data_IF_664390666184
#
_entry.id   IF_664390666184
#
_cell.length_a   1.000
_cell.length_b   1.000
_cell.length_c   1.000
_cell.angle_alpha   90.00
_cell.angle_beta   90.00
_cell.angle_gamma   90.00
#
_symmetry.space_group_name_H-M   'P 1'
#
loop_
_entity.id
_entity.type
_entity.pdbx_description
1 polymer ?
#
# COMPACT_ATOMS: atom_id res chain seq x y z
N UNK A 1 -14.05 26.78 61.88
CA UNK A 1 -15.19 25.36 61.71
C UNK A 1 -15.29 25.84 59.86
N UNK A 2 -14.22 25.78 59.43
CA UNK A 2 -14.63 25.42 57.73
C UNK A 2 -14.90 24.14 57.03
N UNK A 3 -16.08 24.19 55.79
CA UNK A 3 -17.29 23.40 55.73
C UNK A 3 -16.61 21.90 54.76
N UNK A 4 -16.48 21.19 55.62
CA UNK A 4 -16.20 19.84 54.84
C UNK A 4 -17.28 19.42 53.59
N UNK A 5 -18.12 20.04 53.44
CA UNK A 5 -18.90 19.65 52.76
C UNK A 5 -18.13 20.01 50.86
N UNK A 6 -17.91 21.22 50.39
CA UNK A 6 -17.51 21.13 49.02
C UNK A 6 -16.32 21.11 48.35
N UNK A 7 -15.63 19.79 49.25
CA UNK A 7 -14.53 18.59 48.31
C UNK A 7 -14.70 17.13 47.91
N UNK A 8 -15.89 17.00 48.47
CA UNK A 8 -16.49 15.84 48.44
C UNK A 8 -17.36 15.42 46.88
N UNK A 9 -18.10 16.88 46.34
CA UNK A 9 -18.74 16.82 45.01
C UNK A 9 -17.95 16.54 44.09
N UNK A 10 -16.65 17.12 44.00
CA UNK A 10 -15.53 17.42 42.57
C UNK A 10 -15.04 16.00 42.48
N UNK A 11 -14.92 15.22 44.35
CA UNK A 11 -14.11 13.67 44.19
C UNK A 11 -15.19 12.50 43.57
N UNK A 12 -16.59 12.27 44.03
CA UNK A 12 -17.54 11.72 43.52
C UNK A 12 -17.54 12.03 41.93
N UNK A 13 -17.50 13.13 41.23
CA UNK A 13 -17.70 13.42 39.69
C UNK A 13 -16.55 12.58 39.39
N UNK A 14 -15.48 12.85 40.00
CA UNK A 14 -14.32 12.36 39.08
C UNK A 14 -14.00 10.51 39.20
N UNK A 15 -15.01 10.12 40.50
CA UNK A 15 -15.13 8.80 40.73
C UNK A 15 -15.98 7.87 39.40
N UNK A 16 -17.07 8.76 39.07
CA UNK A 16 -17.98 8.84 38.06
C UNK A 16 -17.49 8.58 36.64
N UNK A 17 -16.59 9.18 36.31
CA UNK A 17 -15.68 9.45 35.11
C UNK A 17 -15.09 8.44 35.26
N UNK A 18 -14.49 7.25 36.15
CA UNK A 18 -13.91 6.20 35.45
C UNK A 18 -14.45 5.08 36.22
N UNK A 19 -16.07 4.97 36.03
CA UNK A 19 -16.54 3.55 35.59
C UNK A 19 -17.26 3.58 34.31
N UNK A 20 -17.25 4.68 33.28
CA UNK A 20 -17.64 4.91 32.23
C UNK A 20 -17.18 3.31 31.47
N UNK A 21 -17.75 2.01 31.15
CA UNK A 21 -16.28 1.32 30.27
C UNK A 21 -16.10 2.29 29.18
N UNK A 22 -14.93 2.41 28.74
CA UNK A 22 -14.54 2.70 27.27
C UNK A 22 -14.17 1.86 26.27
N UNK A 23 -15.91 1.65 25.47
CA UNK A 23 -16.27 0.68 24.63
C UNK A 23 -15.10 0.94 23.02
N UNK A 24 -13.83 0.57 23.47
CA UNK A 24 -12.73 -0.05 22.81
C UNK A 24 -12.83 -1.31 21.80
N UNK A 25 -13.78 -0.60 20.73
CA UNK A 25 -13.72 -1.36 19.17
C UNK A 25 -12.07 -1.97 19.30
N UNK A 26 -11.98 -3.25 19.57
CA UNK A 26 -11.27 -3.49 19.19
C UNK A 26 -11.10 -3.85 17.82
N UNK A 27 -10.23 -3.47 17.23
CA UNK A 27 -9.50 -3.75 15.38
C UNK A 27 -9.22 -5.20 15.32
N UNK A 28 -10.28 -5.67 14.79
CA UNK A 28 -10.31 -7.31 14.57
C UNK A 28 -10.05 -7.16 13.08
N UNK A 29 -8.44 -7.38 12.38
CA UNK A 29 -7.78 -7.45 11.06
C UNK A 29 -8.55 -8.68 10.38
N UNK A 30 -9.48 -9.88 10.97
CA UNK A 30 -9.82 -10.93 10.27
C UNK A 30 -11.13 -10.73 10.19
N UNK A 31 -11.92 -9.75 10.23
CA UNK A 31 -13.60 -9.89 10.00
C UNK A 31 -13.08 -8.68 8.51
N UNK A 32 -13.76 -9.12 7.54
CA UNK A 32 -14.22 -8.82 6.21
C UNK A 32 -14.72 -7.51 6.67
N UNK A 33 -14.32 -6.50 5.86
CA UNK A 33 -14.89 -5.15 5.95
C UNK A 33 -16.30 -5.36 5.43
N UNK A 34 -17.35 -4.83 5.55
CA UNK A 34 -18.67 -4.56 5.14
C UNK A 34 -18.83 -3.83 3.86
N UNK A 35 -17.71 -3.40 3.22
CA UNK A 35 -17.96 -2.62 1.89
C UNK A 35 -17.26 -4.02 0.71
N UNK A 36 -18.17 -3.51 -0.65
CA UNK A 36 -17.74 -4.28 -1.50
C UNK A 36 -16.53 -3.50 -2.17
N UNK A 37 -16.08 -2.47 -1.67
CA UNK A 37 -14.47 -2.26 -2.60
C UNK A 37 -13.09 -2.99 -1.15
N UNK A 38 -13.57 -3.31 -0.23
CA UNK A 38 -12.11 -3.72 0.32
C UNK A 38 -12.20 -5.78 -0.06
N UNK A 39 -11.04 -5.76 -0.22
CA UNK A 39 -10.33 -7.34 -1.03
C UNK A 39 -9.62 -7.56 -0.46
N UNK A 40 -9.59 -8.89 -0.12
CA UNK A 40 -8.06 -9.48 1.05
C UNK A 40 -6.74 -9.00 0.20
N UNK A 41 -5.96 -8.74 0.37
CA UNK A 41 -4.72 -8.86 -0.97
C UNK A 41 -4.34 -10.23 -1.13
N UNK A 42 -3.93 -11.27 -0.45
CA UNK A 42 -3.62 -12.17 -0.58
C UNK A 42 -4.27 -12.66 -0.76
N UNK A 43 -5.58 -12.62 -1.56
CA UNK A 43 -6.75 -13.18 -2.41
C UNK A 43 -6.69 -13.02 -3.89
N UNK A 44 -5.91 -11.36 -3.99
CA UNK A 44 -6.03 -11.03 -5.35
C UNK A 44 -5.08 -12.50 -6.10
N UNK A 45 -5.20 -12.23 -7.59
CA UNK A 45 -4.61 -13.88 -8.50
C UNK A 45 -3.49 -13.14 -9.19
N UNK A 46 -4.17 -11.86 -9.89
CA UNK A 46 -3.06 -10.67 -10.64
C UNK A 46 -3.44 -9.27 -10.73
N UNK A 47 -2.73 -8.42 -10.79
CA UNK A 47 -3.30 -7.43 -10.89
C UNK A 47 -2.58 -6.76 -12.30
N UNK A 48 -3.08 -6.20 -12.92
CA UNK A 48 -2.39 -5.28 -14.36
C UNK A 48 -2.73 -4.13 -14.66
N UNK A 49 -1.65 -3.33 -14.32
CA UNK A 49 -0.88 -1.77 -14.20
C UNK A 49 -0.92 -1.05 -15.46
N UNK A 50 -1.32 0.10 -15.47
CA UNK A 50 -1.14 0.98 -16.71
C UNK A 50 -0.58 2.21 -16.78
N UNK A 51 0.43 2.50 -17.46
CA UNK A 51 1.23 3.94 -17.74
C UNK A 51 0.51 4.76 -17.44
N UNK A 52 -1.10 4.63 -17.62
CA UNK A 52 -1.91 5.88 -17.79
C UNK A 52 -3.02 5.88 -16.91
N UNK A 53 -2.98 5.17 -15.86
CA UNK A 53 -3.97 5.21 -15.28
C UNK A 53 -3.45 5.48 -13.73
N UNK A 54 -4.11 6.28 -12.77
CA UNK A 54 -4.26 6.57 -11.54
C UNK A 54 -5.03 4.99 -10.41
N UNK A 55 -4.34 5.45 -9.35
CA UNK A 55 -4.47 4.16 -8.01
C UNK A 55 -6.19 4.84 -8.10
N UNK A 56 -6.94 3.55 -7.19
CA UNK A 56 -8.26 4.53 -6.84
C UNK A 56 -7.57 4.70 -5.13
N UNK A 57 -8.60 5.55 -4.32
CA UNK A 57 -7.85 6.10 -3.57
C UNK A 57 -8.97 6.67 -2.50
N UNK A 58 -8.70 6.28 -1.13
CA UNK A 58 -9.30 7.02 -0.06
C UNK A 58 -9.05 7.33 0.86
N UNK A 59 -7.95 7.41 1.63
CA UNK A 59 -6.94 7.61 2.87
C UNK A 59 -6.11 8.51 2.37
N UNK A 60 -5.49 8.08 1.60
CA UNK A 60 -4.03 8.78 0.48
C UNK A 60 -4.70 9.21 -0.91
N UNK A 61 -4.01 10.48 -0.86
CA UNK A 61 -4.50 10.63 -2.51
C UNK A 61 -3.95 9.58 -3.67
N UNK A 62 -4.62 10.01 -4.99
CA UNK A 62 -4.02 8.51 -5.97
C UNK A 62 -2.62 8.88 -6.80
N UNK A 63 -2.09 8.02 -6.78
CA UNK A 63 -0.96 7.81 -7.10
C UNK A 63 -0.95 7.45 -8.65
N UNK A 64 0.07 7.26 -9.68
CA UNK A 64 0.41 5.95 -10.57
C UNK A 64 0.44 5.33 -10.61
N UNK A 65 -0.12 3.78 -11.26
CA UNK A 65 0.00 2.91 -11.11
C UNK A 65 1.22 1.93 -11.49
N UNK A 66 1.74 2.65 -12.01
CA UNK A 66 3.43 2.42 -12.32
C UNK A 66 4.35 3.61 -12.38
N UNK A 67 4.99 4.00 -11.42
CA UNK A 67 6.30 4.39 -10.87
C UNK A 67 7.46 3.76 -11.25
N UNK A 68 8.47 4.75 -12.00
CA UNK A 68 9.79 4.39 -12.43
C UNK A 68 10.83 4.63 -10.57
N UNK A 69 11.59 3.82 -10.14
CA UNK A 69 12.41 4.66 -9.22
C UNK A 69 13.92 4.47 -9.11
N UNK A 70 14.16 4.27 -10.34
CA UNK A 70 15.76 4.40 -10.54
C UNK A 70 16.35 2.90 -11.81
N UNK A 71 17.61 3.70 -11.74
CA UNK A 71 18.66 3.46 -10.57
C UNK A 71 18.65 5.36 -10.73
N UNK A 72 17.91 5.86 -11.50
CA UNK A 72 18.45 7.15 -11.68
C UNK A 72 17.04 7.65 -12.59
N UNK A 73 16.58 9.40 -12.26
CA UNK A 73 15.54 10.17 -13.24
C UNK A 73 15.52 9.98 -14.58
N UNK A 74 16.97 10.06 -15.05
CA UNK A 74 17.26 10.04 -16.46
C UNK A 74 17.09 8.65 -17.05
N UNK A 75 17.09 7.52 -16.04
CA UNK A 75 17.25 6.66 -16.77
C UNK A 75 15.48 6.00 -16.95
N UNK A 76 14.69 6.72 -15.82
CA UNK A 76 13.29 6.39 -15.99
C UNK A 76 12.09 7.26 -16.96
N UNK A 77 13.30 8.18 -17.64
CA UNK A 77 12.80 9.43 -18.56
C UNK A 77 13.01 8.33 -20.20
N UNK A 78 13.80 7.29 -19.74
CA UNK A 78 13.97 6.57 -21.25
C UNK A 78 13.20 6.08 -21.96
N UNK A 79 12.07 5.11 -20.83
CA UNK A 79 11.19 3.83 -21.55
C UNK A 79 9.80 4.00 -20.10
N UNK A 80 8.67 4.21 -20.24
CA UNK A 80 7.59 3.62 -19.42
C UNK A 80 6.93 2.79 -19.92
N UNK A 81 6.83 1.39 -19.45
CA UNK A 81 5.98 0.52 -19.76
C UNK A 81 4.78 0.71 -19.62
N UNK A 82 3.83 0.48 -21.02
CA UNK A 82 2.72 0.81 -21.05
C UNK A 82 1.78 -0.07 -19.95
N UNK A 83 2.13 -1.53 -20.03
CA UNK A 83 1.44 -2.30 -19.02
C UNK A 83 2.27 -3.28 -18.39
N UNK A 84 1.80 -3.29 -17.34
CA UNK A 84 2.50 -4.29 -16.07
C UNK A 84 1.69 -5.34 -15.64
N UNK A 85 1.97 -6.75 -15.45
CA UNK A 85 1.50 -7.77 -15.27
C UNK A 85 2.30 -8.27 -14.23
N UNK A 86 1.30 -8.07 -12.59
CA UNK A 86 1.89 -8.88 -11.38
C UNK A 86 1.48 -10.05 -11.06
N UNK A 87 1.67 -11.29 -10.81
CA UNK A 87 1.02 -12.31 -10.81
C UNK A 87 1.29 -13.10 -9.08
N UNK A 88 0.59 -12.88 -8.26
CA UNK A 88 0.52 -13.74 -7.38
C UNK A 88 1.21 -15.10 -6.59
N UNK A 89 2.56 -15.24 -6.10
CA UNK A 89 2.97 -16.88 -6.10
C UNK A 89 2.55 -17.40 -4.38
N UNK A 90 1.93 -16.47 -3.90
CA UNK A 90 1.70 -17.09 -2.63
C UNK A 90 1.75 -16.14 -1.75
N UNK A 91 2.35 -16.28 -0.29
CA UNK A 91 3.34 -15.43 0.49
C UNK A 91 4.38 -15.80 1.13
N UNK A 92 5.34 -15.52 2.07
CA UNK A 92 6.51 -15.38 2.65
C UNK A 92 6.12 -15.97 4.04
N UNK A 93 6.55 -15.40 5.41
CA UNK A 93 6.29 -15.14 6.79
C UNK A 93 4.72 -15.10 7.11
N UNK A 94 3.81 -14.63 6.55
CA UNK A 94 2.61 -14.29 6.82
C UNK A 94 1.29 -14.42 5.79
N UNK A 95 0.11 -14.77 5.45
CA UNK A 95 -0.78 -14.24 4.53
C UNK A 95 -1.07 -12.79 4.54
N UNK A 96 -0.58 -11.82 4.67
CA UNK A 96 -0.02 -10.43 4.03
C UNK A 96 1.10 -10.29 3.33
N UNK A 97 2.44 -10.80 3.35
CA UNK A 97 3.71 -11.01 2.86
C UNK A 97 3.64 -11.40 1.62
N UNK A 98 2.56 -10.68 0.60
CA UNK A 98 1.99 -11.29 -0.54
C UNK A 98 3.50 -11.26 -1.33
N UNK A 99 4.08 -12.47 -2.40
CA UNK A 99 4.86 -12.42 -3.44
C UNK A 99 5.10 -12.54 -4.46
N UNK A 100 4.92 -11.06 -5.09
CA UNK A 100 4.69 -10.76 -6.87
C UNK A 100 5.78 -11.53 -7.77
N UNK A 101 5.20 -11.37 -8.53
CA UNK A 101 6.32 -11.39 -9.99
C UNK A 101 5.24 -10.84 -11.19
N UNK A 102 6.09 -9.69 -11.52
CA UNK A 102 5.91 -8.82 -12.24
C UNK A 102 6.60 -8.62 -13.43
N UNK A 103 5.80 -8.62 -14.48
CA UNK A 103 6.43 -8.60 -15.72
C UNK A 103 5.97 -7.49 -17.27
N UNK A 104 6.49 -7.06 -17.94
CA UNK A 104 6.19 -5.86 -18.68
C UNK A 104 6.86 -6.56 -20.22
N UNK A 105 6.24 -5.74 -21.17
CA UNK A 105 7.33 -5.75 -22.70
C UNK A 105 7.75 -4.32 -22.52
N UNK A 106 9.91 -4.99 -22.52
CA UNK A 106 10.47 -3.95 -22.83
C UNK A 106 11.07 -3.95 -24.60
N UNK A 107 11.64 -2.96 -24.45
CA UNK A 107 12.89 -2.71 -25.62
C UNK A 107 14.04 -3.66 -24.95
N UNK A 108 15.04 -4.16 -25.82
CA UNK A 108 16.16 -5.13 -25.80
C UNK A 108 16.81 -4.05 -24.64
N UNK A 109 17.20 -3.01 -25.05
CA UNK A 109 18.07 -1.92 -24.34
C UNK A 109 17.67 -1.99 -22.38
N UNK A 110 16.57 -2.33 -22.05
CA UNK A 110 16.14 -2.31 -20.95
C UNK A 110 15.67 -3.59 -20.05
N UNK A 111 15.41 -3.66 -18.70
CA UNK A 111 15.40 -4.61 -18.06
C UNK A 111 14.47 -4.33 -16.91
N UNK A 112 14.07 -5.04 -16.36
CA UNK A 112 12.87 -4.73 -15.14
C UNK A 112 14.52 -5.23 -13.64
N UNK A 113 13.97 -4.35 -12.75
CA UNK A 113 15.45 -4.44 -11.54
C UNK A 113 14.28 -5.00 -10.47
N UNK A 114 14.28 -4.40 -9.48
CA UNK A 114 13.72 -4.93 -8.35
C UNK A 114 11.76 -4.50 -8.41
N UNK A 115 10.95 -4.81 -8.54
CA UNK A 115 9.04 -4.46 -8.53
C UNK A 115 8.42 -4.76 -7.22
N UNK A 116 7.65 -3.26 -6.94
CA UNK A 116 7.46 -3.73 -5.48
C UNK A 116 5.92 -2.77 -5.63
N UNK A 117 4.90 -4.19 -5.31
CA UNK A 117 3.35 -3.92 -5.36
C UNK A 117 2.97 -3.26 -4.19
N UNK A 118 2.66 -2.27 -3.98
CA UNK A 118 1.88 -0.96 -3.13
C UNK A 118 0.26 -0.76 -3.38
N UNK A 119 -0.35 -1.23 -2.28
CA UNK A 119 -2.04 -1.00 -2.27
C UNK A 119 -2.22 -0.06 -1.03
N UNK A 120 -3.32 0.91 -0.96
CA UNK A 120 -3.89 1.25 0.10
C UNK A 120 -4.54 0.12 1.26
N UNK A 121 -3.87 -0.03 1.93
CA UNK A 121 -4.68 -1.00 3.21
C UNK A 121 -6.23 -0.23 3.20
N UNK A 122 -7.51 -1.05 3.62
CA UNK A 122 -8.71 -0.71 3.63
C UNK A 122 -8.93 0.35 5.04
N UNK A 123 -8.72 -0.16 5.96
CA UNK A 123 -8.63 0.68 7.47
C UNK A 123 -7.37 1.52 7.71
N UNK A 124 -6.60 0.55 7.75
CA UNK A 124 -5.54 1.55 8.16
C UNK A 124 -3.83 1.19 7.40
N UNK A 125 -3.02 0.74 7.35
CA UNK A 125 -1.82 1.08 6.96
C UNK A 125 -1.16 -0.37 7.15
N UNK A 126 -1.74 -1.23 7.88
CA UNK A 126 -1.42 -2.46 8.13
C UNK A 126 -2.77 -3.61 7.73
N UNK A 127 -3.58 -3.08 7.41
CA UNK A 127 -5.08 -3.81 7.30
C UNK A 127 -4.70 -5.18 5.76
N UNK A 128 -5.00 -5.96 5.99
CA UNK A 128 -4.89 -7.04 5.13
C UNK A 128 -5.70 -7.06 4.41
N UNK A 129 -7.01 -6.33 4.80
CA UNK A 129 -7.85 -5.97 3.33
C UNK A 129 -6.90 -4.45 2.94
N UNK A 130 -6.88 -4.38 1.57
CA UNK A 130 -6.90 -3.36 0.80
C UNK A 130 -8.18 -2.89 -0.21
N UNK A 131 -7.98 -1.53 -0.46
CA UNK A 131 -9.23 -1.11 -1.47
C UNK A 131 -9.13 -1.27 -2.78
N UNK A 132 -10.27 -1.57 -3.60
CA UNK A 132 -10.21 -2.38 -4.72
C UNK A 132 -9.60 -0.96 -5.58
N UNK A 133 -8.60 -1.84 -6.93
CA UNK A 133 -7.93 -0.37 -7.64
C UNK A 133 -6.78 0.26 -7.29
N UNK A 134 -6.80 0.27 -5.58
CA UNK A 134 -5.64 0.60 -5.09
C UNK A 134 -4.14 0.61 -5.65
N UNK A 135 -3.89 -0.70 -5.96
CA UNK A 135 -2.72 -1.18 -6.04
C UNK A 135 -2.15 -0.36 -6.83
N UNK A 136 -0.70 0.04 -6.87
CA UNK A 136 0.22 0.44 -7.85
C UNK A 136 1.78 -0.27 -8.15
N UNK A 137 2.69 -0.63 -8.91
CA UNK A 137 4.11 -0.88 -8.64
C UNK A 137 5.32 0.27 -8.66
N UNK A 138 5.65 0.10 -7.55
CA UNK A 138 7.06 1.10 -8.17
C UNK A 138 8.20 0.26 -8.74
N UNK A 139 9.13 0.02 -9.71
CA UNK A 139 9.95 -0.53 -10.62
C UNK A 139 11.14 -0.04 -10.65
N UNK A 140 11.75 -0.41 -10.80
CA UNK A 140 13.23 -0.41 -11.66
C UNK A 140 13.36 -0.59 -12.98
N UNK A 141 14.10 0.34 -13.36
CA UNK A 141 14.32 0.20 -15.09
C UNK A 141 15.87 0.48 -14.68
N UNK A 142 16.26 -1.03 -15.41
CA UNK A 142 17.70 -0.79 -15.49
C UNK A 142 18.34 -1.05 -17.09
N UNK A 143 19.16 -0.56 -17.98
CA UNK A 143 19.71 -0.82 -18.61
C UNK A 143 20.67 -2.24 -18.87
N UNK A 144 20.43 -2.78 -19.88
CA UNK A 144 20.93 -4.31 -20.08
C UNK A 144 22.25 -3.84 -21.03
N UNK A 145 22.82 -4.75 -21.60
CA UNK A 145 24.37 -4.99 -22.34
C UNK A 145 24.50 -4.03 -23.26
N UNK A 146 23.15 -4.12 -23.95
CA UNK A 146 22.69 -2.99 -25.31
C UNK A 146 22.47 -1.47 -24.84
N UNK A 147 21.61 -1.59 -23.25
CA UNK A 147 20.93 -0.18 -23.04
C UNK A 147 22.60 -0.10 -22.59
N UNK A 148 23.22 0.06 -22.13
CA UNK A 148 24.77 0.16 -21.42
C UNK A 148 25.60 1.18 -22.60
N UNK A 149 25.49 -0.23 -23.88
CA UNK A 149 26.24 0.74 -24.82
C UNK A 149 25.84 1.95 -25.13
N UNK A 150 24.24 2.06 -25.40
CA UNK A 150 23.33 3.46 -26.24
C UNK A 150 23.71 4.17 -25.32
N UNK A 151 23.25 4.23 -24.06
CA UNK A 151 22.80 5.11 -22.80
C UNK A 151 23.46 5.18 -21.78
N UNK A 152 24.63 4.37 -21.51
CA UNK A 152 25.89 4.48 -20.30
C UNK A 152 26.70 5.69 -20.14
N UNK A 153 26.61 6.54 -21.15
CA UNK A 153 27.21 7.95 -20.66
C UNK A 153 26.08 9.42 -19.87
N UNK A 154 24.67 8.23 -20.03
CA UNK A 154 23.84 9.58 -19.83
C UNK A 154 23.97 10.04 -17.95
#
# INVERSE_FOLDING_TARGET
>A
MTPICTTLLPLLLSLLLSLLPTQTNAYNPSKSPGSKNAVLLSSIQSLTLYANRKTTHRRVPAVQQLTCIGPSKKICALYTPDVMRCINQGHDYDENDVQWTCTAQLPPEFKLGSTDVICEGYRDKEDPWVLKGSCGVEYRLLLTERGEQKYGKL
#
